data_IF_974636848782
#
_entry.id   IF_974636848782
#
_cell.length_a   1.000
_cell.length_b   1.000
_cell.length_c   1.000
_cell.angle_alpha   90.00
_cell.angle_beta   90.00
_cell.angle_gamma   90.00
#
_symmetry.space_group_name_H-M   'P 1'
#
loop_
_entity.id
_entity.type
_entity.pdbx_description
1 polymer ?
#
# COMPACT_ATOMS: atom_id res chain seq x y z
N UNK A 1 5.51 16.72 -15.06
CA UNK A 1 5.47 15.56 -13.88
C UNK A 1 7.27 15.78 -13.76
N UNK A 2 8.49 15.65 -12.73
CA UNK A 2 9.29 15.84 -11.94
C UNK A 2 9.54 14.04 -12.37
N UNK A 3 11.34 13.45 -12.98
CA UNK A 3 11.36 12.41 -12.69
C UNK A 3 11.17 11.81 -11.98
N UNK A 4 11.59 12.38 -10.31
CA UNK A 4 11.92 11.60 -9.37
C UNK A 4 10.36 11.27 -9.07
N UNK A 5 9.33 12.33 -9.62
CA UNK A 5 7.60 11.68 -9.09
C UNK A 5 7.26 10.39 -9.56
N UNK A 6 7.78 10.57 -11.09
CA UNK A 6 7.64 9.57 -11.85
C UNK A 6 8.42 8.40 -11.10
N UNK A 7 10.01 8.20 -11.52
CA UNK A 7 10.31 6.98 -10.56
C UNK A 7 9.78 6.44 -9.52
N UNK A 8 9.33 7.24 -8.20
CA UNK A 8 8.33 6.82 -7.33
C UNK A 8 7.44 6.63 -7.55
N UNK A 9 6.90 6.87 -8.75
CA UNK A 9 5.07 6.26 -9.02
C UNK A 9 5.53 4.60 -9.36
N UNK A 10 6.42 5.01 -10.51
CA UNK A 10 7.02 3.39 -10.96
C UNK A 10 7.01 2.23 -9.80
N UNK A 11 7.83 3.15 -8.87
CA UNK A 11 8.03 1.51 -7.68
C UNK A 11 6.97 1.57 -6.80
N UNK A 12 6.65 2.57 -6.49
CA UNK A 12 5.08 1.97 -5.44
C UNK A 12 4.08 1.04 -6.44
N UNK A 13 4.09 1.37 -7.87
CA UNK A 13 3.01 0.46 -8.56
C UNK A 13 3.12 -0.76 -8.68
N UNK A 14 4.69 -1.21 -9.21
CA UNK A 14 5.22 -2.22 -9.04
C UNK A 14 5.84 -3.12 -7.74
N UNK A 15 5.61 -2.18 -6.46
CA UNK A 15 6.08 -2.82 -5.39
C UNK A 15 4.51 -3.72 -5.36
N UNK A 16 3.26 -2.85 -5.06
CA UNK A 16 2.25 -3.53 -5.10
C UNK A 16 1.86 -4.02 -5.73
N UNK A 17 2.11 -4.34 -7.35
CA UNK A 17 1.82 -5.39 -8.00
C UNK A 17 2.63 -6.25 -7.53
N UNK A 18 3.75 -6.87 -6.86
CA UNK A 18 4.60 -7.37 -6.26
C UNK A 18 4.31 -8.08 -4.58
N UNK A 19 3.52 -6.84 -4.13
CA UNK A 19 3.04 -7.57 -3.37
C UNK A 19 1.51 -8.13 -3.04
N UNK A 20 0.90 -7.70 -4.14
CA UNK A 20 -0.35 -8.19 -4.02
C UNK A 20 0.04 -9.95 -4.67
N UNK A 21 0.97 -10.31 -5.38
CA UNK A 21 1.02 -11.28 -6.10
C UNK A 21 1.70 -12.38 -4.77
N UNK A 22 2.39 -11.63 -3.75
CA UNK A 22 3.30 -12.47 -2.64
C UNK A 22 1.99 -12.81 -1.76
N UNK A 23 0.63 -12.33 -1.93
CA UNK A 23 -0.67 -13.02 -0.81
C UNK A 23 -0.44 -14.47 -1.36
N UNK A 24 -0.66 -14.36 -2.76
CA UNK A 24 -1.11 -15.92 -3.13
C UNK A 24 0.47 -16.70 -3.36
N UNK A 25 1.54 -16.60 -3.30
CA UNK A 25 2.75 -17.70 -3.26
C UNK A 25 2.93 -18.02 -2.10
N UNK A 26 3.08 -16.73 -1.31
CA UNK A 26 3.02 -17.39 -0.09
C UNK A 26 2.09 -16.85 1.34
N UNK A 27 0.96 -17.24 1.22
CA UNK A 27 -0.25 -16.85 2.06
C UNK A 27 -0.18 -17.41 3.33
N UNK A 28 0.59 -17.80 4.00
CA UNK A 28 0.97 -18.20 5.16
C UNK A 28 1.49 -17.33 6.04
N UNK A 29 2.03 -16.52 5.61
CA UNK A 29 3.14 -14.91 6.04
C UNK A 29 1.38 -14.01 6.39
N UNK A 30 0.63 -14.51 5.75
CA UNK A 30 -0.45 -13.32 5.60
C UNK A 30 -1.49 -13.59 6.59
N UNK A 31 -1.84 -14.62 6.31
CA UNK A 31 -2.61 -15.34 7.51
C UNK A 31 -2.25 -15.52 9.22
N UNK A 32 -1.06 -15.10 9.19
CA UNK A 32 -0.26 -15.22 10.57
C UNK A 32 -0.73 -13.87 11.06
N UNK A 33 -0.55 -12.65 10.00
CA UNK A 33 -0.44 -11.54 10.60
C UNK A 33 -2.38 -11.35 11.21
N UNK A 34 -3.37 -11.76 9.73
CA UNK A 34 -4.56 -11.50 10.98
C UNK A 34 -5.17 -11.46 12.22
N UNK A 35 -5.34 -10.35 12.58
CA UNK A 35 -6.08 -10.88 14.02
C UNK A 35 -7.20 -11.30 14.51
N UNK A 36 -7.07 -12.40 15.33
CA UNK A 36 -7.80 -13.20 15.94
C UNK A 36 -9.47 -13.18 15.72
N UNK A 37 -9.67 -11.64 15.64
CA UNK A 37 -11.26 -11.18 15.75
C UNK A 37 -11.59 -11.24 14.19
N UNK A 38 -10.81 -10.96 13.74
CA UNK A 38 -11.34 -11.32 12.12
C UNK A 38 -12.10 -12.19 11.77
N UNK A 39 -12.90 -12.60 11.19
CA UNK A 39 -13.28 -13.59 10.46
C UNK A 39 -12.52 -13.73 9.05
N UNK A 40 -12.81 -14.79 8.34
CA UNK A 40 -12.71 -15.33 6.76
C UNK A 40 -10.81 -14.54 6.65
N UNK A 41 -10.05 -14.97 7.22
CA UNK A 41 -8.41 -15.04 7.11
C UNK A 41 -7.97 -15.03 5.88
N UNK A 42 -8.30 -16.29 5.12
CA UNK A 42 -7.80 -16.96 4.09
C UNK A 42 -8.79 -15.79 3.06
N UNK A 43 -10.12 -15.59 3.00
CA UNK A 43 -10.20 -14.50 1.95
C UNK A 43 -10.33 -13.15 1.78
N UNK A 44 -9.88 -12.81 3.11
CA UNK A 44 -9.45 -11.32 3.48
C UNK A 44 -8.13 -10.88 2.76
N UNK A 45 -6.92 -12.33 2.90
CA UNK A 45 -5.86 -12.00 2.47
C UNK A 45 -5.80 -12.03 0.58
N UNK A 46 -6.74 -13.09 0.20
CA UNK A 46 -7.01 -13.14 -1.18
C UNK A 46 -7.57 -11.52 -1.55
N UNK A 47 -8.23 -11.27 -1.14
CA UNK A 47 -8.92 -10.07 -1.45
C UNK A 47 -7.94 -8.82 -1.62
N UNK A 48 -7.36 -8.30 -0.65
CA UNK A 48 -6.13 -7.63 0.10
C UNK A 48 -5.27 -7.81 -1.47
N UNK A 49 -5.12 -9.39 -1.60
CA UNK A 49 -3.62 -9.63 -2.70
C UNK A 49 -4.58 -9.03 -4.05
N UNK A 50 -5.36 -9.46 -4.48
CA UNK A 50 -6.52 -8.81 -5.80
C UNK A 50 -6.33 -7.31 -5.60
N UNK A 51 -6.75 -6.58 -4.54
CA UNK A 51 -6.77 -5.18 -4.50
C UNK A 51 -5.33 -4.14 -4.70
N UNK A 52 -4.22 -5.20 -3.92
CA UNK A 52 -2.72 -4.48 -4.47
C UNK A 52 -2.80 -4.29 -5.16
N UNK A 53 -2.97 -5.45 -6.37
CA UNK A 53 -2.55 -6.00 -7.83
C UNK A 53 -2.80 -4.87 -8.67
N UNK A 54 -4.42 -4.30 -8.55
CA UNK A 54 -5.30 -3.56 -9.50
C UNK A 54 -4.97 -2.49 -8.92
N UNK A 55 -4.45 -1.63 -7.50
CA UNK A 55 -4.35 -0.15 -7.19
C UNK A 55 -2.61 -0.14 -7.51
N UNK A 56 -1.88 -1.32 -8.19
CA UNK A 56 -0.32 -1.11 -7.86
C UNK A 56 -0.36 -0.62 -9.67
N UNK A 57 -1.57 -1.70 -10.56
CA UNK A 57 -2.24 -1.18 -11.92
C UNK A 57 -2.41 0.12 -11.93
N UNK A 58 -3.47 0.37 -11.35
CA UNK A 58 -4.36 1.94 -11.56
C UNK A 58 -3.55 2.75 -11.17
N UNK A 59 -1.94 3.24 -10.19
CA UNK A 59 -1.80 4.12 -10.22
C UNK A 59 -0.72 4.01 -11.26
N UNK A 60 -0.20 3.44 -12.21
CA UNK A 60 0.67 3.70 -13.34
C UNK A 60 -0.34 4.07 -14.62
N UNK A 61 -1.68 3.93 -14.54
CA UNK A 61 -2.54 4.35 -15.45
C UNK A 61 -2.77 5.91 -15.04
N UNK A 62 -2.22 6.20 -16.14
CA UNK A 62 -2.83 8.33 -15.81
C UNK A 62 -4.17 8.34 -14.94
N UNK A 63 -5.48 7.61 -16.32
CA UNK A 63 -6.74 8.13 -15.66
C UNK A 63 -7.00 7.55 -14.45
N UNK A 64 -6.58 6.69 -14.44
CA UNK A 64 -7.32 5.55 -12.76
C UNK A 64 -6.32 6.21 -11.43
N UNK A 65 -4.86 6.75 -12.08
CA UNK A 65 -3.95 7.20 -11.00
C UNK A 65 -4.27 7.94 -9.60
N UNK A 66 -5.15 8.71 -10.04
CA UNK A 66 -6.00 9.44 -8.72
C UNK A 66 -7.20 8.68 -7.94
N UNK A 67 -7.52 8.31 -8.53
CA UNK A 67 -8.64 7.12 -7.79
C UNK A 67 -7.31 5.95 -7.09
N UNK A 68 -6.52 5.39 -7.96
CA UNK A 68 -5.71 3.78 -7.34
C UNK A 68 -5.00 4.61 -6.14
N UNK A 69 -4.41 5.76 -6.44
CA UNK A 69 -3.59 6.67 -5.14
C UNK A 69 -5.03 6.74 -3.85
N UNK A 70 -5.85 6.86 -4.05
CA UNK A 70 -6.69 7.27 -3.01
C UNK A 70 -7.13 5.47 -2.39
N UNK A 71 -7.40 4.50 -3.39
CA UNK A 71 -7.89 3.20 -2.96
C UNK A 71 -6.14 2.50 -1.77
N UNK A 72 -5.42 2.82 -2.02
CA UNK A 72 -3.75 2.43 -1.74
C UNK A 72 -4.08 3.06 -0.58
N UNK A 73 -4.57 4.37 -0.06
CA UNK A 73 -4.60 4.87 1.19
C UNK A 73 -5.70 4.02 2.01
N UNK A 74 -7.03 3.94 1.57
CA UNK A 74 -7.63 3.60 2.15
C UNK A 74 -7.19 1.16 2.20
N UNK A 75 -6.68 1.03 1.55
CA UNK A 75 -6.02 -0.25 2.02
C UNK A 75 -4.93 -0.31 3.16
N UNK A 76 -3.84 0.54 3.39
CA UNK A 76 -3.33 1.13 4.33
C UNK A 76 -3.86 0.90 5.46
N UNK A 77 -4.92 1.65 5.30
CA UNK A 77 -5.79 1.92 6.53
C UNK A 77 -6.47 0.84 7.10
N UNK A 78 -7.04 0.16 6.14
CA UNK A 78 -7.80 -1.59 6.44
C UNK A 78 -6.45 -2.06 6.70
N UNK A 79 -5.63 -2.43 6.99
CA UNK A 79 -4.40 -3.51 6.95
C UNK A 79 -3.85 -2.70 8.06
N UNK A 80 -4.51 -1.38 9.03
CA UNK A 80 -3.29 -1.30 9.98
C UNK A 80 -4.01 -2.48 11.47
N UNK A 81 -4.87 -2.75 11.69
CA UNK A 81 -5.18 -4.05 12.50
C UNK A 81 -4.10 -5.01 12.20
N UNK A 82 -3.97 -5.55 11.20
CA UNK A 82 -3.18 -6.77 11.59
C UNK A 82 -1.61 -6.00 11.68
N UNK A 83 -1.12 -4.59 11.37
CA UNK A 83 0.14 -4.31 11.35
C UNK A 83 0.07 -4.31 12.78
N UNK A 84 -1.11 -3.58 13.63
CA UNK A 84 -0.96 -3.45 15.37
C UNK A 84 -1.18 -5.00 15.87
N UNK A 85 -1.57 -5.85 15.60
CA UNK A 85 -1.52 -7.16 15.44
C UNK A 85 0.06 -7.58 15.64
N UNK A 86 0.81 -7.79 14.78
CA UNK A 86 2.25 -7.98 14.70
C UNK A 86 3.29 -7.20 15.82
N UNK A 87 2.59 -6.17 16.22
CA UNK A 87 3.71 -5.03 16.58
C UNK A 87 2.85 -5.72 18.21
N UNK A 88 2.13 -5.61 18.72
CA UNK A 88 1.72 -6.15 20.10
C UNK A 88 1.89 -7.69 20.34
N UNK A 89 1.85 -8.79 19.03
CA UNK A 89 1.95 -9.88 19.48
C UNK A 89 3.61 -10.41 19.15
N UNK A 90 4.39 -10.06 19.42
CA UNK A 90 5.88 -10.22 18.13
C UNK A 90 6.00 -11.62 18.86
N UNK A 91 6.04 -12.01 19.84
CA UNK A 91 6.45 -13.51 19.77
C UNK A 91 5.45 -14.67 18.86
N UNK A 92 4.46 -13.94 18.40
CA UNK A 92 3.87 -15.14 17.19
C UNK A 92 4.78 -15.12 15.83
N UNK A 93 5.99 -13.92 15.75
CA UNK A 93 6.32 -13.42 14.65
C UNK A 93 8.10 -14.10 14.53
N UNK A 94 8.30 -15.41 15.25
CA UNK A 94 9.67 -15.57 15.37
C UNK A 94 10.47 -15.28 14.39
N UNK A 95 10.22 -15.66 13.11
CA UNK A 95 11.44 -15.50 12.45
C UNK A 95 11.49 -13.88 11.61
N UNK A 96 10.51 -13.30 12.40
CA UNK A 96 10.99 -11.60 12.28
C UNK A 96 11.10 -10.93 13.84
N UNK A 97 12.65 -9.95 12.93
CA UNK A 97 12.64 -9.22 14.31
C UNK A 97 11.77 -8.50 14.96
N UNK A 98 11.60 -8.40 16.29
CA UNK A 98 10.71 -7.40 16.69
C UNK A 98 10.49 -5.87 16.41
N UNK A 99 12.00 -5.41 16.08
CA UNK A 99 11.91 -4.05 15.56
C UNK A 99 11.13 -4.07 14.53
N UNK A 100 11.61 -4.66 13.30
CA UNK A 100 10.81 -4.72 12.30
C UNK A 100 9.47 -4.82 12.15
N UNK A 101 8.49 -5.21 13.30
CA UNK A 101 7.48 -5.48 13.78
C UNK A 101 6.52 -4.06 13.96
N UNK A 102 7.37 -3.62 14.94
CA UNK A 102 7.24 -2.33 15.38
C UNK A 102 7.05 -0.97 14.40
N UNK A 103 8.52 -0.99 13.35
CA UNK A 103 8.33 0.00 12.38
C UNK A 103 7.28 0.02 11.33
N UNK A 104 6.85 -1.27 11.15
CA UNK A 104 5.96 -1.45 10.03
C UNK A 104 5.05 -0.34 10.55
N UNK A 105 4.63 0.44 11.37
CA UNK A 105 3.66 1.16 12.28
C UNK A 105 3.46 2.93 11.34
N UNK A 106 5.17 3.28 11.75
CA UNK A 106 5.42 4.38 11.21
C UNK A 106 5.74 4.67 9.78
N UNK A 107 5.97 3.34 9.03
CA UNK A 107 6.18 3.08 7.57
C UNK A 107 4.93 3.03 6.68
N UNK A 108 3.81 2.48 8.01
CA UNK A 108 2.51 3.12 7.21
C UNK A 108 2.05 4.47 6.95
N UNK A 109 2.23 5.19 7.58
CA UNK A 109 2.12 6.60 7.45
C UNK A 109 2.99 6.83 6.77
N UNK A 110 4.33 6.85 6.48
CA UNK A 110 5.27 7.11 5.04
C UNK A 110 4.58 7.13 3.98
N UNK A 111 3.83 5.41 3.71
CA UNK A 111 3.04 4.59 2.71
C UNK A 111 1.82 5.78 2.54
N UNK A 112 1.56 6.23 3.14
CA UNK A 112 0.34 7.14 3.24
C UNK A 112 0.48 8.28 2.50
N UNK A 113 1.57 9.17 3.30
CA UNK A 113 2.06 9.89 3.06
C UNK A 113 2.29 10.57 1.32
N UNK A 114 3.27 9.15 1.20
CA UNK A 114 3.61 8.69 -0.16
C UNK A 114 2.25 8.79 -1.32
N UNK A 115 1.28 8.20 -0.96
CA UNK A 115 0.26 8.19 -1.84
C UNK A 115 -0.40 9.18 -1.94
N UNK A 116 -0.48 9.75 -0.62
CA UNK A 116 -1.13 11.28 -1.29
C UNK A 116 -0.73 11.85 -1.72
N UNK A 117 0.57 11.51 -2.23
CA UNK A 117 1.63 12.78 -3.11
C UNK A 117 0.60 12.26 -4.87
N UNK A 118 0.48 10.93 -4.99
CA UNK A 118 0.21 10.68 -6.08
C UNK A 118 -1.35 10.68 -6.26
N UNK A 119 -2.07 11.74 -5.05
CA UNK A 119 -4.01 11.89 -5.51
C UNK A 119 -3.89 13.28 -5.70
N UNK A 120 -2.64 13.94 -5.49
CA UNK A 120 -2.37 15.64 -5.73
C UNK A 120 -2.64 15.26 -7.27
N UNK A 121 -2.73 16.96 -7.97
CA UNK A 121 -2.54 17.30 -9.31
C UNK A 121 -0.79 17.91 -9.72
N UNK A 122 -0.39 17.79 -11.06
CA UNK A 122 0.88 17.71 -10.65
C UNK A 122 1.05 19.31 -11.29
N UNK A 123 1.87 20.34 -10.43
CA UNK A 123 2.20 21.79 -10.01
C UNK A 123 2.20 21.82 -11.59
N UNK A 124 2.71 21.03 -12.63
CA UNK A 124 3.61 21.97 -13.28
C UNK A 124 2.51 21.48 -14.51
N UNK A 125 1.64 21.01 -14.84
CA UNK A 125 0.26 20.72 -15.48
C UNK A 125 -0.38 22.16 -14.63
N UNK A 126 -0.73 22.32 -13.36
CA UNK A 126 -1.20 23.53 -12.86
C UNK A 126 -0.86 24.77 -13.10
N UNK A 127 0.54 25.20 -13.44
CA UNK A 127 1.16 26.35 -13.79
C UNK A 127 0.95 26.50 -15.40
N UNK A 128 1.14 25.50 -16.23
CA UNK A 128 0.54 25.57 -17.48
C UNK A 128 -0.34 25.90 -17.65
N UNK A 129 -1.58 25.18 -17.37
CA UNK A 129 -2.96 25.67 -17.64
C UNK A 129 -3.56 27.04 -17.10
N UNK A 130 -2.83 27.77 -16.15
CA UNK A 130 -2.76 28.90 -15.16
C UNK A 130 -2.29 30.18 -16.35
N UNK A 131 -1.01 29.51 -16.75
CA UNK A 131 -0.40 30.49 -17.66
C UNK A 131 -0.95 30.72 -19.37
N UNK A 132 -2.12 29.95 -19.80
CA UNK A 132 -3.24 29.97 -20.80
C UNK A 132 -4.34 30.35 -21.02
N UNK A 133 -4.00 30.79 -19.45
CA UNK A 133 -5.57 31.44 -19.18
C UNK A 133 -5.85 32.95 -18.86
#
# INVERSE_FOLDING_TARGET
VSKVKTALLWLMGVAYLFAGANHFLKPEFYLQMMPAYLPWHALLVQVSGVAEMLLGVGVLVPRTRRLAAWGVIALLIAVFPANLNMALHPDAFPDAPAIALYLRLPVQLLLIAWAYWFTRPDQSSSKASSAAS
#
